data_IF_407633058417
#
_entry.id   IF_407633058417
#
_cell.length_a   1.000
_cell.length_b   1.000
_cell.length_c   1.000
_cell.angle_alpha   90.00
_cell.angle_beta   90.00
_cell.angle_gamma   90.00
#
_symmetry.space_group_name_H-M   'P 1'
#
loop_
_entity.id
_entity.type
_entity.pdbx_description
1 polymer ?
#
# COMPACT_ATOMS: atom_id res chain seq x y z
N UNK A 1 -13.45 -8.56 -1.07
CA UNK A 1 -13.38 -9.85 -0.55
C UNK A 1 -13.94 -10.72 -1.39
N UNK A 2 -13.33 -11.14 -2.74
CA UNK A 2 -14.02 -11.86 -3.56
C UNK A 2 -13.18 -13.19 -3.59
N UNK A 3 -12.81 -13.86 -2.58
CA UNK A 3 -12.75 -15.15 -2.22
C UNK A 3 -13.66 -16.03 -2.36
N UNK A 4 -13.46 -17.45 -2.77
CA UNK A 4 -14.65 -18.18 -2.06
C UNK A 4 -15.50 -18.45 -0.74
N UNK A 5 -13.87 -18.47 0.38
CA UNK A 5 -14.62 -18.19 1.61
C UNK A 5 -14.90 -17.05 2.24
N UNK A 6 -14.66 -15.92 1.45
CA UNK A 6 -15.73 -14.49 2.00
C UNK A 6 -16.71 -14.33 1.38
N UNK A 7 -16.72 -14.95 0.50
CA UNK A 7 -17.96 -15.54 -0.50
C UNK A 7 -19.41 -16.84 0.42
N UNK A 8 -18.42 -17.50 0.82
CA UNK A 8 -19.16 -18.00 1.58
C UNK A 8 -19.82 -17.83 2.65
N UNK A 9 -19.21 -16.67 3.42
CA UNK A 9 -19.30 -16.08 4.34
C UNK A 9 -20.72 -14.31 3.88
N UNK A 10 -21.14 -13.98 3.02
CA UNK A 10 -21.96 -13.45 2.38
C UNK A 10 -21.79 -11.82 1.92
N UNK A 11 -19.98 -12.12 1.42
CA UNK A 11 -18.89 -10.76 0.65
C UNK A 11 -19.80 -11.16 -0.66
N UNK A 12 -20.67 -11.97 -1.30
CA UNK A 12 -20.92 -12.01 -2.95
C UNK A 12 -22.57 -11.01 -2.80
N UNK A 13 -23.01 -10.94 -1.46
CA UNK A 13 -24.23 -10.53 -1.78
C UNK A 13 -24.09 -8.64 -2.38
N UNK A 14 -23.02 -8.00 -1.82
CA UNK A 14 -22.58 -6.85 -2.40
C UNK A 14 -22.41 -6.47 -3.78
N UNK A 15 -22.17 -7.75 -4.42
CA UNK A 15 -21.86 -7.44 -5.94
C UNK A 15 -22.73 -8.70 -6.70
N UNK A 16 -24.17 -8.67 -5.92
CA UNK A 16 -25.20 -9.14 -6.49
C UNK A 16 -24.87 -10.85 -7.31
N UNK A 17 -23.97 -11.39 -6.68
CA UNK A 17 -23.46 -13.29 -6.71
C UNK A 17 -23.86 -14.16 -6.38
N UNK A 18 -25.03 -13.36 -5.33
CA UNK A 18 -25.66 -14.90 -4.31
C UNK A 18 -26.78 -15.00 -5.70
N UNK A 19 -27.39 -14.93 -7.15
CA UNK A 19 -28.02 -15.22 -7.75
C UNK A 19 -27.05 -16.11 -8.64
N UNK A 20 -25.84 -16.11 -8.80
CA UNK A 20 -25.09 -16.76 -9.45
C UNK A 20 -24.99 -18.51 -9.09
N UNK A 21 -25.58 -19.78 -10.17
CA UNK A 21 -25.00 -20.80 -10.00
C UNK A 21 -23.52 -21.58 -9.76
N UNK A 22 -23.07 -20.34 -10.38
CA UNK A 22 -21.22 -20.68 -10.56
C UNK A 22 -20.88 -19.33 -9.83
N UNK A 23 -20.14 -19.43 -8.49
CA UNK A 23 -19.48 -18.35 -8.14
C UNK A 23 -17.65 -18.55 -8.69
N UNK A 24 -17.81 -17.81 -9.16
CA UNK A 24 -16.21 -17.30 -9.91
C UNK A 24 -15.13 -16.70 -8.62
N UNK A 25 -14.33 -16.70 -8.31
CA UNK A 25 -13.22 -16.23 -7.35
C UNK A 25 -12.20 -15.34 -8.21
N UNK A 26 -12.55 -13.96 -7.31
CA UNK A 26 -12.00 -12.64 -7.98
C UNK A 26 -10.42 -12.32 -7.37
N UNK A 27 -10.39 -13.01 -5.87
CA UNK A 27 -9.79 -12.96 -4.86
C UNK A 27 -9.13 -14.30 -4.08
N UNK A 28 -7.85 -14.29 -3.45
CA UNK A 28 -7.47 -15.63 -2.43
C UNK A 28 -7.37 -15.09 -1.56
N UNK A 29 -7.70 -15.87 -0.54
CA UNK A 29 -7.08 -16.47 0.98
C UNK A 29 -5.38 -16.61 1.44
N UNK A 30 -5.19 -15.82 2.04
CA UNK A 30 -4.07 -16.09 2.59
C UNK A 30 -3.31 -15.77 3.97
N UNK A 31 -2.39 -15.99 4.79
CA UNK A 31 -2.23 -15.11 5.96
C UNK A 31 -1.05 -14.55 5.82
N UNK A 32 -0.45 -13.89 6.73
CA UNK A 32 0.09 -12.05 6.95
C UNK A 32 0.73 -12.61 8.20
N UNK A 33 1.99 -12.02 8.48
CA UNK A 33 2.47 -12.25 9.77
C UNK A 33 2.05 -11.07 10.43
N UNK A 34 2.05 -11.08 12.08
CA UNK A 34 1.60 -10.01 12.50
C UNK A 34 2.32 -8.75 12.62
N UNK A 35 2.26 -7.55 12.81
CA UNK A 35 2.55 -6.46 12.77
C UNK A 35 2.42 -5.66 13.72
N UNK A 36 1.76 -6.14 15.18
CA UNK A 36 1.69 -5.46 16.69
C UNK A 36 0.83 -4.44 16.37
N UNK A 37 0.43 -3.95 17.57
CA UNK A 37 -0.78 -2.90 17.71
C UNK A 37 -0.58 -1.34 17.03
N UNK A 38 -1.95 -1.63 16.22
CA UNK A 38 -2.39 0.04 15.74
C UNK A 38 -1.79 0.82 16.40
N UNK A 39 -1.77 1.16 17.68
CA UNK A 39 -1.34 2.03 18.51
C UNK A 39 0.20 2.28 18.43
N UNK A 40 0.99 1.72 18.02
CA UNK A 40 2.66 2.39 17.71
C UNK A 40 1.99 2.29 15.97
N UNK A 41 1.60 1.53 15.23
CA UNK A 41 1.93 1.68 13.49
C UNK A 41 1.23 2.57 12.89
N UNK A 42 0.16 3.30 13.78
CA UNK A 42 -0.44 4.97 13.16
C UNK A 42 0.59 5.42 13.03
N UNK A 43 1.08 5.99 14.48
CA UNK A 43 1.99 7.21 14.82
C UNK A 43 2.99 6.81 14.13
N UNK A 44 3.78 5.82 13.93
CA UNK A 44 4.91 5.47 13.06
C UNK A 44 4.87 5.80 11.40
N UNK A 45 3.36 5.35 11.23
CA UNK A 45 3.42 5.62 9.68
C UNK A 45 3.23 7.43 9.20
N UNK A 46 2.01 7.87 9.90
CA UNK A 46 1.77 9.58 10.16
C UNK A 46 3.40 9.99 10.20
N UNK A 47 4.47 9.80 10.74
CA UNK A 47 5.44 10.29 10.82
C UNK A 47 6.12 10.15 9.55
N UNK A 48 6.33 9.14 9.21
CA UNK A 48 6.96 8.79 7.33
C UNK A 48 6.73 9.40 6.42
N UNK A 49 5.12 9.46 6.64
CA UNK A 49 4.44 10.73 6.02
C UNK A 49 4.61 11.61 5.82
N UNK A 50 4.48 12.52 6.99
CA UNK A 50 5.61 13.63 7.24
C UNK A 50 6.86 13.61 6.92
N UNK A 51 7.30 13.41 6.77
CA UNK A 51 8.84 13.02 6.83
C UNK A 51 8.41 12.65 5.41
N UNK A 52 7.94 12.49 4.30
CA UNK A 52 8.04 12.29 2.72
C UNK A 52 7.56 13.64 2.24
N UNK A 53 6.77 14.06 3.15
CA UNK A 53 5.80 15.87 3.06
C UNK A 53 7.36 16.72 3.04
N UNK A 54 7.51 16.60 3.67
CA UNK A 54 8.94 17.53 4.36
C UNK A 54 9.80 17.30 3.13
N UNK A 55 10.67 16.29 2.75
CA UNK A 55 11.31 15.80 1.52
C UNK A 55 11.41 16.35 0.21
N UNK A 56 9.15 16.14 0.19
CA UNK A 56 8.88 16.96 -1.40
C UNK A 56 8.62 18.44 -1.14
N UNK A 57 9.13 18.81 -0.09
CA UNK A 57 8.82 20.66 0.08
C UNK A 57 7.53 20.98 0.07
N UNK A 58 6.65 20.11 0.59
CA UNK A 58 5.41 20.37 0.81
C UNK A 58 4.62 20.36 2.28
N UNK A 59 3.92 21.43 2.72
CA UNK A 59 3.69 21.74 4.14
C UNK A 59 2.05 21.15 4.62
N UNK A 60 1.64 20.23 3.42
CA UNK A 60 0.13 19.69 3.72
C UNK A 60 -0.38 18.87 2.58
N UNK A 61 -1.46 18.49 2.34
CA UNK A 61 -1.80 17.79 1.07
C UNK A 61 -2.79 18.53 0.64
N UNK A 62 -3.49 19.99 1.06
CA UNK A 62 -3.31 20.64 -0.14
C UNK A 62 -1.96 21.36 -0.85
N UNK A 63 -1.17 21.59 -0.29
CA UNK A 63 0.14 22.09 -0.75
C UNK A 63 0.97 21.57 -2.16
N UNK A 64 1.06 20.04 -1.34
CA UNK A 64 1.74 18.83 -2.14
C UNK A 64 1.00 19.01 -3.35
N UNK A 65 -0.60 18.87 -3.46
CA UNK A 65 -1.52 18.50 -4.79
C UNK A 65 -0.99 20.03 -5.42
N UNK A 66 -1.17 21.30 -4.92
CA UNK A 66 -0.78 22.41 -5.41
C UNK A 66 0.24 22.74 -6.09
N UNK A 67 1.44 22.08 -5.53
CA UNK A 67 3.07 21.61 -6.35
C UNK A 67 2.79 20.93 -7.65
N UNK A 68 1.84 19.69 -7.54
CA UNK A 68 1.75 19.17 -8.42
C UNK A 68 1.15 19.85 -10.15
N UNK A 69 -0.24 20.43 -9.43
CA UNK A 69 -0.70 21.10 -10.21
C UNK A 69 -0.05 22.43 -11.00
N UNK A 70 0.88 22.96 -10.28
CA UNK A 70 1.93 24.16 -10.44
C UNK A 70 2.78 23.56 -11.91
N UNK A 71 3.38 22.28 -11.23
CA UNK A 71 4.37 21.38 -12.46
C UNK A 71 5.74 21.80 -11.57
N UNK A 72 5.81 22.33 -10.36
CA UNK A 72 7.04 22.51 -9.38
C UNK A 72 7.40 21.78 -9.29
N UNK A 73 6.60 20.26 -8.54
CA UNK A 73 6.86 18.99 -8.21
C UNK A 73 7.25 18.07 -9.33
N UNK A 74 8.06 17.57 -9.40
CA UNK A 74 8.51 16.94 -10.65
C UNK A 74 8.29 15.39 -10.25
N UNK A 75 7.96 14.40 -10.92
CA UNK A 75 8.03 12.85 -11.06
C UNK A 75 9.19 12.35 -12.54
N UNK A 76 9.24 11.29 -11.95
CA UNK A 76 10.63 10.82 -12.66
C UNK A 76 10.37 8.98 -13.03
N UNK A 77 10.10 8.43 -13.91
CA UNK A 77 9.62 7.09 -14.22
C UNK A 77 10.60 6.14 -13.93
N UNK A 78 10.62 5.56 -13.38
CA UNK A 78 11.52 3.87 -12.61
C UNK A 78 11.22 2.98 -13.61
N UNK A 79 12.43 2.52 -13.99
CA UNK A 79 12.63 1.08 -15.38
C UNK A 79 12.96 -0.40 -14.04
N UNK A 80 12.68 -1.27 -14.16
CA UNK A 80 12.58 -1.92 -13.48
C UNK A 80 13.99 -2.35 -12.59
N UNK A 81 14.78 -2.40 -13.26
CA UNK A 81 16.11 -2.41 -12.91
C UNK A 81 16.56 -0.80 -11.93
N UNK A 82 16.33 -0.09 -12.03
CA UNK A 82 16.31 0.97 -10.81
C UNK A 82 15.68 1.05 -9.69
N UNK A 83 14.27 -0.24 -9.77
CA UNK A 83 13.52 -0.23 -8.64
C UNK A 83 14.06 -0.90 -8.26
N UNK A 84 14.77 -1.85 -8.43
CA UNK A 84 15.42 -3.71 -7.52
C UNK A 84 16.97 -2.65 -7.38
N UNK A 85 17.55 -1.80 -7.55
CA UNK A 85 18.85 -0.67 -7.40
C UNK A 85 17.94 0.38 -6.35
N UNK A 86 16.89 0.62 -6.46
CA UNK A 86 16.57 1.29 -5.02
C UNK A 86 16.22 0.74 -3.82
N UNK A 87 15.84 -0.71 -3.63
CA UNK A 87 15.66 -1.61 -2.53
C UNK A 87 17.20 -1.81 -1.69
N UNK A 88 17.40 -2.37 -0.80
CA UNK A 88 17.98 -3.21 0.07
C UNK A 88 18.89 -4.11 -0.97
N UNK A 89 20.20 -4.46 -1.41
CA UNK A 89 21.02 -5.26 -2.76
C UNK A 89 22.04 -5.04 -2.12
N UNK A 90 23.02 -6.00 -2.67
CA UNK A 90 24.54 -6.30 -2.54
C UNK A 90 24.73 -7.22 -1.18
N UNK A 91 24.10 -7.57 -0.27
CA UNK A 91 24.48 -7.59 0.88
C UNK A 91 24.20 -9.16 0.98
N UNK A 92 25.51 -10.49 1.63
CA UNK A 92 24.95 -11.47 2.30
C UNK A 92 23.46 -11.80 3.19
N UNK A 93 23.48 -11.45 3.99
CA UNK A 93 22.19 -10.91 4.64
C UNK A 93 21.78 -9.59 5.32
N UNK A 94 20.56 -9.49 5.41
CA UNK A 94 20.00 -8.16 6.04
C UNK A 94 18.65 -8.75 6.84
N UNK A 95 18.34 -7.83 7.86
CA UNK A 95 16.89 -8.29 8.27
C UNK A 95 16.12 -6.79 8.48
N UNK A 96 14.92 -6.11 7.52
CA UNK A 96 14.00 -5.40 7.73
C UNK A 96 13.42 -4.90 8.71
N UNK A 97 13.36 -4.38 9.87
CA UNK A 97 13.49 -3.38 10.69
C UNK A 97 11.79 -2.45 10.26
N UNK A 98 10.77 -2.98 10.88
CA UNK A 98 9.73 -1.84 10.70
C UNK A 98 9.70 -0.38 10.50
N UNK A 99 10.01 -0.56 12.60
CA UNK A 99 10.52 0.59 13.67
C UNK A 99 10.66 0.05 14.74
#
# INVERSE_FOLDING_TARGET
>A
MGSLEAMTKGSDQRYLGDTAKLKIAQGVVGAVADKGSVLKFMPYTMQAVKQGFQDLGASSLESAHDLLKSSILRLEVRTGAAQVEGGVHGLVSYEKKSF
#
